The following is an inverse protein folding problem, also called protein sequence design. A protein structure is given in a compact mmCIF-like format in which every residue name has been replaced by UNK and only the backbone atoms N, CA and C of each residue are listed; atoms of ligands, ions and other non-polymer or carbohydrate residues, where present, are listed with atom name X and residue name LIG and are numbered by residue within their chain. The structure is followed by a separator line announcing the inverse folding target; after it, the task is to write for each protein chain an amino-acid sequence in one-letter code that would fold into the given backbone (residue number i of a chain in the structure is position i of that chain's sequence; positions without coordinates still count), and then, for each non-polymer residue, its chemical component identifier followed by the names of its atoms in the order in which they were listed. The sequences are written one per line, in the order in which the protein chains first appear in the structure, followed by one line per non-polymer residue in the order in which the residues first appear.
data_IF_890397124135
#
_entry.id   IF_890397124135
#
_cell.length_a   1.000
_cell.length_b   1.000
_cell.length_c   1.000
_cell.angle_alpha   90.00
_cell.angle_beta   90.00
_cell.angle_gamma   90.00
#
_symmetry.space_group_name_H-M   'P 1'
#
loop_
_entity.id
_entity.type
_entity.pdbx_description
1 polymer ?
#
# COMPACT_ATOMS: atom_id res chain seq x y z
N UNK A 1 3.90 -4.99 -20.41
CA UNK A 1 4.04 -5.24 -19.19
C UNK A 1 5.03 -3.87 -18.43
N UNK A 2 4.41 -3.15 -17.85
CA UNK A 2 5.29 -2.17 -16.68
C UNK A 2 6.07 -3.33 -15.96
N UNK A 3 7.61 -2.85 -16.93
CA UNK A 3 8.52 -3.57 -15.95
C UNK A 3 9.32 -2.75 -14.67
N UNK A 4 8.43 -1.88 -14.17
CA UNK A 4 8.83 -1.53 -12.71
C UNK A 4 8.75 -2.30 -11.89
N UNK A 5 7.55 -3.02 -11.57
CA UNK A 5 6.36 -3.89 -10.63
C UNK A 5 7.27 -5.32 -10.62
N UNK A 6 7.92 -6.29 -9.85
CA UNK A 6 7.66 -7.77 -10.11
C UNK A 6 6.72 -8.27 -8.98
N UNK A 7 6.04 -8.93 -9.79
CA UNK A 7 4.98 -9.65 -8.87
C UNK A 7 5.23 -11.27 -8.56
N UNK A 8 4.78 -11.43 -7.85
CA UNK A 8 5.41 -13.13 -7.33
C UNK A 8 4.07 -13.61 -6.31
N UNK A 9 3.47 -14.96 -7.23
CA UNK A 9 2.55 -15.83 -6.22
C UNK A 9 2.60 -16.19 -5.07
N UNK A 10 2.29 -15.72 -4.51
CA UNK A 10 2.43 -16.35 -3.35
C UNK A 10 1.44 -17.74 -2.99
N UNK A 11 0.38 -17.58 -3.19
CA UNK A 11 -0.91 -18.62 -3.37
C UNK A 11 -1.77 -18.42 -4.07
N UNK A 12 -2.67 -19.57 -4.89
CA UNK A 12 -3.28 -18.99 -5.42
C UNK A 12 -4.84 -17.72 -5.82
N UNK A 13 -4.77 -17.15 -4.59
CA UNK A 13 -5.22 -16.06 -4.30
C UNK A 13 -4.32 -14.86 -3.61
N UNK A 14 -3.16 -14.67 -3.31
CA UNK A 14 -1.88 -13.79 -2.82
C UNK A 14 -1.10 -13.59 -3.51
N UNK A 15 -0.58 -12.07 -4.07
CA UNK A 15 0.57 -11.92 -4.75
C UNK A 15 1.41 -10.63 -3.71
N UNK A 16 2.53 -10.81 -4.16
CA UNK A 16 3.55 -9.81 -3.53
C UNK A 16 3.56 -8.70 -5.01
N UNK A 17 4.02 -7.73 -4.52
CA UNK A 17 4.19 -6.79 -5.91
C UNK A 17 4.97 -5.66 -5.15
N UNK A 18 6.17 -6.35 -5.95
CA UNK A 18 7.26 -5.67 -4.85
C UNK A 18 8.10 -4.51 -6.19
N UNK A 19 8.83 -3.80 -5.59
CA UNK A 19 9.41 -1.90 -6.59
C UNK A 19 10.60 -2.61 -6.19
N UNK A 20 11.86 -3.57 -6.76
CA UNK A 20 13.38 -4.24 -6.31
C UNK A 20 13.92 -3.41 -6.85
N UNK A 21 13.53 -2.49 -8.10
CA UNK A 21 14.75 -1.47 -8.72
C UNK A 21 15.00 -0.33 -8.15
N UNK A 22 14.34 0.06 -6.79
CA UNK A 22 14.27 1.20 -5.90
C UNK A 22 15.36 0.67 -5.11
N UNK A 23 15.79 1.38 -3.92
CA UNK A 23 16.75 0.91 -2.98
C UNK A 23 15.57 0.62 -1.50
N UNK A 24 15.19 1.37 -1.57
CA UNK A 24 13.87 1.02 -0.38
C UNK A 24 13.18 -0.25 -0.45
N UNK A 25 13.02 -1.13 -1.49
CA UNK A 25 12.32 -2.17 -2.15
C UNK A 25 10.78 -2.02 -1.39
N UNK A 26 10.17 -1.68 -1.83
CA UNK A 26 9.02 -1.78 -1.21
C UNK A 26 7.88 -2.83 -1.38
N UNK A 27 6.73 -3.59 -0.63
CA UNK A 27 6.43 -4.92 -1.16
C UNK A 27 4.94 -4.51 -0.55
N UNK A 28 3.99 -4.45 -1.68
CA UNK A 28 2.73 -4.41 -1.82
C UNK A 28 1.74 -6.08 -1.95
N UNK A 29 0.60 -6.39 -0.72
CA UNK A 29 0.42 -7.29 -0.89
C UNK A 29 -1.18 -7.27 -1.28
N UNK A 30 -1.27 -8.05 -2.50
CA UNK A 30 -2.88 -8.20 -3.04
C UNK A 30 -3.30 -9.79 -2.63
N UNK A 31 -4.59 -9.73 -1.71
CA UNK A 31 -5.04 -10.67 -1.46
C UNK A 31 -6.67 -10.76 -1.70
N UNK A 32 -6.84 -11.77 -2.62
CA UNK A 32 -8.27 -11.92 -3.28
C UNK A 32 -8.75 -12.76 -2.60
N UNK A 33 -9.85 -12.20 -2.46
CA UNK A 33 -11.28 -13.15 -1.35
C UNK A 33 -12.50 -13.42 -2.24
N UNK A 34 -13.74 -14.26 -2.30
CA UNK A 34 -14.43 -14.14 -3.21
C UNK A 34 -15.61 -13.27 -3.41
N UNK A 35 -15.28 -12.07 -2.33
CA UNK A 35 -16.56 -10.91 -3.08
C UNK A 35 -15.11 -9.44 -3.15
N UNK A 36 -14.45 -9.67 -2.69
CA UNK A 36 -13.73 -8.43 -2.55
C UNK A 36 -12.48 -8.51 -2.68
N UNK A 37 -11.11 -7.86 -3.36
CA UNK A 37 -9.68 -8.25 -2.68
C UNK A 37 -9.39 -6.60 -1.93
N UNK A 38 -8.11 -6.76 -1.25
CA UNK A 38 -7.62 -6.13 -0.58
C UNK A 38 -5.94 -5.93 -0.99
N UNK A 39 -5.93 -4.54 -1.04
CA UNK A 39 -4.36 -4.47 -1.60
C UNK A 39 -3.52 -3.79 -0.14
N UNK A 40 -2.61 -4.22 0.77
CA UNK A 40 -2.27 -3.87 1.51
C UNK A 40 -0.71 -3.16 1.08
N UNK A 41 -0.98 -1.57 1.37
CA UNK A 41 -0.11 -0.69 0.58
C UNK A 41 0.03 -0.49 -0.67
N UNK A 42 0.22 0.50 -1.06
CA UNK A 42 0.83 0.76 -2.75
C UNK A 42 1.82 1.00 -3.04
N UNK A 43 3.03 1.18 -2.48
CA UNK A 43 4.15 1.54 -2.44
C UNK A 43 4.75 2.62 -3.07
N UNK A 44 5.93 3.19 -3.63
CA UNK A 44 6.66 4.35 -3.64
C UNK A 44 5.27 5.46 -4.63
N UNK A 45 5.10 5.02 -5.40
CA UNK A 45 4.23 6.05 -6.80
C UNK A 45 5.08 6.29 -7.84
N UNK A 46 5.99 5.54 -8.08
CA UNK A 46 6.97 5.72 -8.80
C UNK A 46 6.38 5.65 -10.53
N UNK A 47 5.72 4.18 -9.70
CA UNK A 47 4.95 3.59 -11.20
C UNK A 47 2.93 3.41 -10.59
N UNK A 48 2.18 2.89 -12.06
CA UNK A 48 1.00 2.87 -11.77
C UNK A 48 0.71 1.94 -11.36
N UNK A 49 0.66 1.17 -10.10
CA UNK A 49 0.65 -0.29 -9.12
C UNK A 49 -0.84 -0.38 -9.67
N UNK A 50 -2.04 -0.07 -10.32
CA UNK A 50 -3.10 -0.60 -10.21
C UNK A 50 -3.49 -0.35 -11.73
N UNK A 51 -2.69 -0.89 -12.48
CA UNK A 51 -2.31 -1.53 -13.99
C UNK A 51 -2.17 -3.21 -13.65
N UNK A 52 -1.07 -3.00 -12.58
CA UNK A 52 -0.83 -4.62 -12.15
C UNK A 52 -1.73 -5.33 -11.57
N UNK A 53 -2.00 -4.81 -10.68
CA UNK A 53 -3.36 -4.98 -9.97
C UNK A 53 -4.67 -5.21 -10.80
N UNK A 54 -5.17 -4.83 -11.73
CA UNK A 54 -5.89 -5.02 -12.93
C UNK A 54 -5.83 -5.84 -13.73
N UNK A 55 -4.53 -6.81 -13.82
CA UNK A 55 -4.01 -7.54 -14.52
C UNK A 55 -4.31 -9.00 -13.62
N UNK A 56 -4.19 -9.09 -12.18
CA UNK A 56 -4.34 -10.10 -11.03
C UNK A 56 -5.93 -10.43 -10.71
N UNK A 57 -6.98 -9.46 -10.50
CA UNK A 57 -8.12 -9.43 -10.12
C UNK A 57 -9.09 -8.33 -10.53
N UNK A 58 -10.59 -8.89 -10.88
CA UNK A 58 -11.65 -8.04 -11.46
C UNK A 58 -12.53 -7.63 -10.38
N UNK A 59 -12.20 -8.21 -9.14
CA UNK A 59 -12.55 -8.38 -7.93
C UNK A 59 -12.74 -6.45 -7.53
N UNK A 60 -13.62 -5.94 -6.64
CA UNK A 60 -13.91 -4.40 -5.98
C UNK A 60 -12.42 -4.44 -5.06
N UNK A 61 -11.42 -3.25 -4.74
CA UNK A 61 -10.63 -3.31 -4.19
C UNK A 61 -10.83 -2.51 -3.21
N UNK A 62 -10.29 -2.94 -1.79
CA UNK A 62 -10.03 -2.03 -0.97
C UNK A 62 -8.26 -1.96 -0.90
N UNK A 63 -8.14 -0.61 -1.03
CA UNK A 63 -6.38 -0.65 -0.13
C UNK A 63 -6.94 -0.47 1.28
N UNK A 64 -5.91 -0.99 2.22
CA UNK A 64 -6.08 -1.22 3.72
C UNK A 64 -3.89 -0.61 3.57
N UNK A 65 -3.91 0.18 4.60
CA UNK A 65 -2.53 0.58 4.68
C UNK A 65 -1.82 0.58 6.36
N UNK A 66 -0.81 -0.07 5.83
CA UNK A 66 -0.08 -0.59 7.22
C UNK A 66 0.18 1.14 8.17
N UNK A 67 0.80 1.62 7.73
CA UNK A 67 0.96 3.02 8.32
C UNK A 67 1.30 4.06 7.26
N UNK A 68 1.55 5.68 7.21
CA UNK A 68 1.44 6.37 6.47
C UNK A 68 2.41 7.22 6.32
N UNK A 69 3.11 6.20 5.50
CA UNK A 69 4.64 6.88 5.26
C UNK A 69 5.00 6.69 3.67
N UNK A 70 5.44 7.65 3.19
CA UNK A 70 5.83 7.69 1.51
C UNK A 70 5.78 6.85 0.30
N UNK A 71 6.37 5.95 0.73
CA UNK A 71 6.86 4.57 0.36
C UNK A 71 5.86 3.23 0.70
N UNK A 72 4.76 3.72 0.96
CA UNK A 72 3.47 2.82 1.18
C UNK A 72 2.23 3.49 0.65
N UNK A 73 2.26 4.99 0.48
CA UNK A 73 1.32 5.49 -0.13
C UNK A 73 0.94 6.06 -1.33
N UNK A 74 2.08 5.98 -1.93
CA UNK A 74 2.98 6.59 -3.15
C UNK A 74 1.55 6.27 -4.26
N UNK A 75 1.16 4.84 -4.90
CA UNK A 75 0.05 4.14 -5.57
C UNK A 75 -1.34 4.73 -4.95
N UNK A 76 -2.08 5.28 -3.56
CA UNK A 76 -2.77 5.51 -3.25
C UNK A 76 -3.69 6.27 -3.79
N UNK A 77 -3.67 7.21 -5.00
CA UNK A 77 -4.43 8.05 -5.96
C UNK A 77 -5.06 7.41 -7.06
N UNK A 78 -4.65 5.79 -7.12
CA UNK A 78 -5.43 4.89 -8.27
C UNK A 78 -6.75 4.49 -7.65
N UNK A 79 -6.74 4.11 -6.51
CA UNK A 79 -7.88 3.68 -5.93
C UNK A 79 -8.79 4.70 -5.15
N UNK A 80 -10.35 4.33 -4.88
CA UNK A 80 -11.29 4.92 -4.33
C UNK A 80 -11.52 4.76 -2.87
N UNK A 81 -11.25 3.24 -2.56
CA UNK A 81 -11.40 2.84 -1.50
C UNK A 81 -10.14 2.85 -0.31
N UNK A 82 -9.90 3.63 0.76
CA UNK A 82 -8.80 3.52 1.33
C UNK A 82 -8.98 3.34 2.86
N UNK A 83 -8.41 2.37 3.35
CA UNK A 83 -8.53 2.23 5.24
C UNK A 83 -7.12 3.09 5.97
N UNK A 84 -7.09 3.41 6.48
CA UNK A 84 -6.34 3.72 7.73
C UNK A 84 -6.50 3.56 8.75
N UNK A 85 -5.32 2.98 10.08
CA UNK A 85 -5.53 3.31 11.56
C UNK A 85 -5.90 4.59 11.89
N UNK A 86 -7.16 4.93 12.60
CA UNK A 86 -7.62 6.05 13.40
C UNK A 86 -6.37 7.35 13.52
N UNK A 87 -5.60 6.80 14.20
CA UNK A 87 -4.50 7.45 14.80
C UNK A 87 -3.32 8.66 13.43
N UNK A 88 -3.47 7.85 12.02
CA UNK A 88 -2.85 8.33 11.24
C UNK A 88 -3.62 9.09 10.52
N UNK A 89 -5.16 9.29 10.30
CA UNK A 89 -6.02 9.89 9.59
C UNK A 89 -5.57 11.39 9.02
N UNK A 90 -5.47 11.83 10.03
CA UNK A 90 -4.59 13.48 9.64
C UNK A 90 -3.27 13.45 8.93
N UNK A 91 -2.73 12.92 9.65
CA UNK A 91 -1.51 12.59 8.41
C UNK A 91 -1.60 12.20 6.59
N UNK A 92 -2.41 11.33 6.55
CA UNK A 92 -3.32 11.01 5.76
C UNK A 92 -4.09 12.11 4.68
N UNK A 93 -4.74 12.95 5.61
CA UNK A 93 -5.87 13.92 5.07
C UNK A 93 -5.51 15.84 5.03
N UNK A 94 -4.25 15.56 5.84
CA UNK A 94 -3.44 17.00 5.48
C UNK A 94 -2.54 17.50 6.31
N UNK A 95 -1.57 16.37 7.27
CA UNK A 95 -0.45 16.90 8.41
C UNK A 95 0.28 15.61 7.26
N UNK A 96 0.57 15.41 6.62
CA UNK A 96 1.95 14.50 6.26
C UNK A 96 2.99 15.19 7.13
N UNK A 97 3.66 13.64 8.16
CA UNK A 97 5.17 14.40 8.76
C UNK A 97 6.42 15.07 8.11
N UNK A 98 6.54 14.34 6.70
CA UNK A 98 7.53 14.28 5.98
C UNK A 98 7.38 15.68 4.92
N UNK A 99 8.48 16.56 4.75
CA UNK A 99 8.45 17.30 3.88
C UNK A 99 8.97 16.67 2.86
N UNK A 100 7.78 17.18 1.49
CA UNK A 100 7.56 16.96 0.28
C UNK A 100 9.32 16.57 -0.36
N UNK A 101 10.09 18.17 -0.14
CA UNK A 101 11.57 18.42 -0.24
C UNK A 101 12.00 17.16 -0.47
N UNK A 102 11.83 16.00 1.03
CA UNK A 102 13.05 15.20 2.07
C UNK A 102 12.33 14.12 0.76
N UNK A 103 11.45 13.67 0.90
CA UNK A 103 10.49 12.65 0.63
C UNK A 103 11.03 12.42 -1.05
N UNK A 104 11.30 13.54 -1.99
CA UNK A 104 11.49 13.70 -2.89
C UNK A 104 13.44 13.41 -3.35
N UNK A 105 14.44 13.98 -2.02
CA UNK A 105 15.68 13.90 -2.26
C UNK A 105 15.52 12.27 -2.21
N UNK A 106 14.95 11.58 -0.95
CA UNK A 106 14.75 9.80 -0.40
C UNK A 106 14.70 9.60 -1.60
N UNK A 107 13.56 9.71 -2.59
CA UNK A 107 13.53 8.60 -3.97
C UNK A 107 14.60 9.26 -4.41
N UNK A 108 15.45 10.10 -4.60
CA UNK A 108 16.14 10.34 -5.78
C UNK A 108 18.03 9.67 -4.82
N UNK A 109 18.10 9.73 -4.04
CA UNK A 109 19.36 9.40 -3.22
C UNK A 109 20.28 8.42 -3.50
N UNK A 110 19.61 7.18 -4.57
CA UNK A 110 20.64 6.94 -4.87
C UNK A 110 20.38 6.24 -6.37
N UNK A 111 21.06 5.73 -7.18
CA UNK A 111 21.24 5.54 -8.52
C UNK A 111 20.12 4.72 -8.42
N UNK A 112 18.46 4.78 -9.75
CA UNK A 112 17.91 3.94 -9.92
C UNK A 112 17.41 3.77 -11.01
N UNK A 113 17.35 3.06 -12.22
CA UNK A 113 16.54 2.91 -13.64
C UNK A 113 15.20 3.22 -13.41
N UNK A 114 14.65 4.32 -13.08
CA UNK A 114 13.22 4.75 -13.15
C UNK A 114 12.90 4.33 -14.55
N UNK A 115 11.24 4.36 -14.61
CA UNK A 115 10.45 4.39 -16.16
C UNK A 115 10.39 6.08 -16.95
N UNK A 116 10.69 6.12 -17.86
CA UNK A 116 10.87 6.85 -19.00
C UNK A 116 10.04 7.94 -18.07
N UNK A 117 8.58 7.61 -17.81
CA UNK A 117 7.08 8.53 -17.82
C UNK A 117 7.42 8.69 -16.17
N UNK A 118 8.36 8.76 -15.46
CA UNK A 118 8.69 9.30 -14.07
C UNK A 118 9.10 10.29 -14.30
N UNK A 119 8.90 11.20 -13.56
CA UNK A 119 8.97 12.95 -13.32
C UNK A 119 9.24 13.17 -12.22
N UNK A 120 10.29 13.28 -11.09
CA UNK A 120 10.16 13.71 -9.81
C UNK A 120 9.65 15.19 -9.58
N UNK A 121 9.87 15.85 -10.41
CA UNK A 121 9.26 17.04 -10.56
C UNK A 121 7.87 17.60 -10.07
N UNK A 122 6.92 16.36 -10.95
CA UNK A 122 5.93 16.20 -10.87
C UNK A 122 5.23 15.34 -9.90
N UNK A 123 5.93 14.67 -8.97
CA UNK A 123 5.75 13.77 -7.79
C UNK A 123 5.44 14.13 -6.59
N UNK A 124 4.17 14.09 -6.13
CA UNK A 124 3.37 14.43 -4.85
C UNK A 124 3.17 13.58 -3.80
N UNK A 125 3.13 13.59 -2.36
CA UNK A 125 2.61 12.85 -1.39
C UNK A 125 1.40 12.33 -1.41
N UNK A 126 0.71 11.65 -1.87
CA UNK A 126 -0.96 11.14 -1.75
C UNK A 126 -1.36 11.95 -0.59
N UNK A 127 -2.71 13.05 -0.64
CA UNK A 127 -3.49 13.74 0.79
C UNK A 127 -4.77 12.75 0.54
N UNK A 128 -5.79 12.36 1.12
CA UNK A 128 -6.96 12.15 0.46
C UNK A 128 -7.58 12.25 2.29
N UNK A 129 -9.06 12.00 2.18
CA UNK A 129 -9.62 11.52 3.17
C UNK A 129 -10.08 9.66 3.46
N UNK A 130 -9.47 9.25 4.33
CA UNK A 130 -9.87 7.53 4.05
C UNK A 130 -11.58 7.60 4.29
N UNK A 131 -11.58 6.20 3.54
CA UNK A 131 -13.14 6.10 3.44
C UNK A 131 -13.48 5.42 5.10
N UNK A 132 -13.09 4.47 5.64
CA UNK A 132 -12.74 3.72 6.93
C UNK A 132 -11.28 3.90 7.73
N UNK A 133 -11.85 4.35 8.81
CA UNK A 133 -10.91 3.82 9.69
C UNK A 133 -10.87 2.43 10.81
N UNK A 134 -9.79 2.30 11.13
CA UNK A 134 -8.89 0.98 11.36
C UNK A 134 -8.81 0.84 12.93
N UNK A 135 -8.80 0.22 13.73
CA UNK A 135 -8.70 -0.05 14.80
C UNK A 135 -8.32 -1.62 15.04
N UNK A 136 -7.46 -1.45 16.58
CA UNK A 136 -7.06 -3.06 16.88
C UNK A 136 -8.31 -3.84 17.09
N UNK A 137 -8.08 -4.65 16.86
CA UNK A 137 -8.98 -6.29 16.60
C UNK A 137 -9.86 -5.82 15.49
N UNK A 138 -10.07 -5.12 14.77
CA UNK A 138 -11.17 -4.76 13.46
C UNK A 138 -10.83 -6.32 12.86
N UNK A 139 -12.30 -6.27 12.38
CA UNK A 139 -11.85 -7.68 11.20
C UNK A 139 -12.37 -7.44 9.44
N UNK A 140 -11.47 -7.42 8.75
CA UNK A 140 -11.92 -7.38 7.78
C UNK A 140 -12.03 -8.42 6.59
N UNK A 141 -13.43 -8.63 6.05
CA UNK A 141 -14.32 -9.97 5.67
C UNK A 141 -13.73 -9.98 4.15
N UNK A 142 -13.15 -10.61 3.25
CA UNK A 142 -13.20 -10.52 2.19
C UNK A 142 -13.77 -11.88 1.16
N UNK A 143 -14.91 -12.35 2.18
CA UNK A 143 -15.43 -13.56 1.64
C UNK A 143 -14.29 -14.62 1.58
N UNK A 144 -14.81 -15.74 2.78
CA UNK A 144 -13.60 -16.92 2.80
C UNK A 144 -12.27 -16.62 2.92
N UNK A 145 -11.89 -15.47 3.37
CA UNK A 145 -10.69 -14.68 3.51
C UNK A 145 -11.17 -13.74 5.06
N UNK A 146 -10.42 -13.79 5.81
CA UNK A 146 -10.57 -12.65 7.03
C UNK A 146 -9.38 -12.16 7.58
N UNK A 147 -9.25 -10.73 7.30
CA UNK A 147 -8.02 -10.14 8.10
C UNK A 147 -8.32 -9.95 9.50
N UNK A 148 -7.31 -9.89 10.47
CA UNK A 148 -7.62 -9.38 11.43
C UNK A 148 -6.44 -8.18 11.93
N UNK A 149 -7.18 -6.93 12.34
CA UNK A 149 -6.26 -5.62 12.47
C UNK A 149 -5.50 -5.96 13.77
N UNK A 150 -4.19 -5.94 13.60
CA UNK A 150 -3.09 -5.75 15.08
C UNK A 150 -2.63 -4.73 15.04
N UNK A 151 -2.96 -3.47 15.66
CA UNK A 151 -1.98 -2.33 16.22
C UNK A 151 -0.82 -2.23 17.02
N UNK A 152 0.55 -2.34 16.36
CA UNK A 152 1.56 -2.12 16.42
C UNK A 152 2.46 -1.12 16.57
N UNK A 153 1.87 0.03 17.10
CA UNK A 153 2.32 1.56 17.02
C UNK A 153 4.22 1.45 17.55
N UNK A 154 5.29 2.46 17.09
CA UNK A 154 6.16 2.40 17.27
C UNK A 154 6.64 2.90 16.33
N UNK A 155 6.88 2.34 15.10
CA UNK A 155 8.00 2.63 13.52
C UNK A 155 6.82 4.37 13.16
N UNK A 156 5.46 4.25 13.72
CA UNK A 156 4.71 5.12 13.18
C UNK A 156 3.65 5.26 14.14
N UNK A 157 2.48 6.12 14.73
CA UNK A 157 1.49 6.03 15.66
C UNK A 157 0.31 5.20 15.33
N UNK A 158 0.27 5.38 13.76
CA UNK A 158 -0.62 4.28 13.50
C UNK A 158 -0.40 2.64 12.68
N UNK A 159 1.07 2.48 13.05
CA UNK A 159 1.22 1.06 12.33
C UNK A 159 0.64 -0.02 12.82
N UNK A 160 0.39 -0.65 11.47
CA UNK A 160 -0.70 -2.21 11.59
C UNK A 160 -0.09 -3.09 11.11
N UNK A 161 0.20 -4.44 11.43
CA UNK A 161 -0.27 -5.73 10.94
C UNK A 161 -1.36 -6.02 11.13
N UNK A 162 -1.58 -6.82 9.57
CA UNK A 162 -2.79 -7.45 9.03
C UNK A 162 -2.31 -9.69 9.36
N UNK A 163 -3.14 -9.90 9.87
CA UNK A 163 -2.98 -11.15 10.64
C UNK A 163 -4.04 -12.37 9.58
N UNK A 164 -3.99 -13.05 8.97
CA UNK A 164 -5.14 -14.57 8.37
C UNK A 164 -4.73 -15.57 9.29
N UNK A 165 -5.95 -15.80 10.03
CA UNK A 165 -5.51 -16.73 11.24
C UNK A 165 -5.65 -18.10 10.23
N UNK A 166 -6.38 -18.19 9.52
CA UNK A 166 -6.93 -19.59 8.96
C UNK A 166 -5.32 -19.96 7.59
N UNK A 167 -4.66 -18.97 7.02
CA UNK A 167 -3.20 -19.03 6.10
C UNK A 167 -2.52 -19.19 7.36
N UNK A 168 -2.28 -18.29 8.49
CA UNK A 168 -1.17 -18.37 9.06
C UNK A 168 -0.13 -17.19 8.80
N UNK A 169 -0.79 -16.34 7.85
CA UNK A 169 -0.26 -14.82 7.26
C UNK A 169 -0.12 -13.71 7.97
N UNK A 170 0.89 -12.91 8.12
CA UNK A 170 1.10 -11.79 8.77
C UNK A 170 1.72 -11.25 7.67
N UNK A 171 1.16 -9.76 7.73
CA UNK A 171 1.52 -8.26 6.50
C UNK A 171 2.37 -7.49 7.43
#
# INVERSE_FOLDING_TARGET
MDSWFTVEQIDCNTFAISEYKHWEETHSYLLCGEKMAVLIDTGLGISNIRKIVDTLTQLPIMVITTHIHWDHIGGHKYFKFIAVHEAEREWLSAKFPIPLQVVKHSLMCKPCNFPLDFNIDQYQIFQGVPQMLLHDGDSIDLGKRKLIVIHTPGHSPGHCCFYEADRKYLY
#
